data_IF_251559078217
#
_entry.id   IF_251559078217
#
_cell.length_a   1.000
_cell.length_b   1.000
_cell.length_c   1.000
_cell.angle_alpha   90.00
_cell.angle_beta   90.00
_cell.angle_gamma   90.00
#
_symmetry.space_group_name_H-M   'P 1'
#
loop_
_entity.id
_entity.type
_entity.pdbx_description
1 polymer ?
#
# COMPACT_ATOMS: atom_id res chain seq x y z
N UNK A 1 19.03 -0.45 7.52
CA UNK A 1 17.45 -0.14 7.49
C UNK A 1 16.52 -0.18 6.81
N UNK A 2 16.48 1.10 6.06
CA UNK A 2 15.74 1.26 4.35
C UNK A 2 16.22 0.16 3.14
N UNK A 3 17.33 -0.31 3.39
CA UNK A 3 17.67 -1.42 2.14
C UNK A 3 17.56 -3.29 2.37
N UNK A 4 16.65 -3.11 3.57
CA UNK A 4 16.30 -4.73 3.98
C UNK A 4 14.79 -3.95 3.90
N UNK A 5 14.20 -2.98 4.00
CA UNK A 5 12.56 -2.84 4.10
C UNK A 5 11.83 -3.18 1.92
N UNK A 6 13.20 -2.55 1.79
CA UNK A 6 12.88 -2.52 0.46
C UNK A 6 12.89 -3.62 -0.48
N UNK A 7 14.26 -4.99 0.04
CA UNK A 7 14.12 -6.14 -0.05
C UNK A 7 12.45 -6.86 0.34
N UNK A 8 12.26 -7.11 1.22
CA UNK A 8 11.31 -7.57 1.77
C UNK A 8 9.76 -7.47 1.30
N UNK A 9 9.98 -5.86 1.18
CA UNK A 9 8.23 -5.39 0.59
C UNK A 9 8.51 -5.73 -1.24
N UNK A 10 9.61 -5.97 -2.08
CA UNK A 10 9.90 -6.37 -3.05
C UNK A 10 9.78 -7.85 -3.53
N UNK A 11 9.79 -8.92 -2.23
CA UNK A 11 9.56 -10.16 -2.13
C UNK A 11 8.16 -10.20 -2.21
N UNK A 12 7.38 -9.13 -1.10
CA UNK A 12 5.69 -9.68 -0.92
C UNK A 12 5.41 -9.29 -2.27
N UNK A 13 5.85 -8.40 -2.77
CA UNK A 13 4.83 -7.54 -4.14
C UNK A 13 5.27 -8.12 -5.11
N UNK A 14 6.18 -9.15 -5.36
CA UNK A 14 6.56 -9.80 -6.44
C UNK A 14 5.62 -11.28 -6.25
N UNK A 15 5.57 -11.78 -5.23
CA UNK A 15 4.82 -13.42 -4.57
C UNK A 15 3.76 -13.01 -4.91
N UNK A 16 2.71 -11.77 -4.15
CA UNK A 16 1.23 -11.57 -4.69
C UNK A 16 1.13 -10.94 -6.03
N UNK A 17 1.41 -10.06 -6.74
CA UNK A 17 1.39 -9.80 -8.01
C UNK A 17 1.51 -11.38 -8.57
N UNK A 18 2.38 -12.45 -8.63
CA UNK A 18 2.21 -13.93 -9.00
C UNK A 18 1.05 -14.36 -8.94
N UNK A 19 0.85 -14.32 -7.97
CA UNK A 19 -0.39 -15.20 -7.07
C UNK A 19 -1.64 -14.54 -7.79
N UNK A 20 -1.33 -13.12 -8.14
CA UNK A 20 -3.42 -12.28 -8.41
C UNK A 20 -3.02 -12.97 -10.38
N UNK A 21 -2.06 -13.06 -10.66
CA UNK A 21 -1.94 -13.48 -11.76
C UNK A 21 -1.98 -14.44 -12.41
N UNK A 22 -2.23 -15.54 -11.73
CA UNK A 22 -2.29 -16.80 -12.00
C UNK A 22 -3.69 -17.59 -11.61
N UNK A 23 -4.28 -16.39 -10.87
CA UNK A 23 -5.61 -16.82 -10.70
C UNK A 23 -6.68 -15.83 -11.62
N UNK A 24 -6.11 -14.57 -12.42
CA UNK A 24 -6.84 -13.89 -13.30
C UNK A 24 -7.79 -12.75 -12.88
N UNK A 25 -6.92 -12.05 -11.60
CA UNK A 25 -7.28 -11.15 -10.86
C UNK A 25 -6.78 -9.84 -11.42
N UNK A 26 -6.45 -9.77 -12.69
CA UNK A 26 -5.50 -8.57 -13.12
C UNK A 26 -6.25 -7.32 -12.67
N UNK A 27 -7.30 -7.41 -12.62
CA UNK A 27 -8.24 -5.73 -11.90
C UNK A 27 -7.50 -5.13 -10.81
N UNK A 28 -7.27 -6.24 -9.78
CA UNK A 28 -6.92 -6.10 -8.11
C UNK A 28 -5.72 -6.12 -7.85
N UNK A 29 -4.63 -6.06 -9.16
CA UNK A 29 -3.45 -5.82 -9.02
C UNK A 29 -2.40 -4.13 -8.92
N UNK A 30 -3.55 -3.14 -9.53
CA UNK A 30 -3.89 -2.10 -9.58
C UNK A 30 -3.85 -1.47 -8.10
N UNK A 31 -4.74 -1.79 -7.32
CA UNK A 31 -5.08 -1.45 -5.88
C UNK A 31 -4.11 -1.89 -5.22
N UNK A 32 -4.00 -3.45 -5.52
CA UNK A 32 -2.59 -3.73 -4.88
C UNK A 32 -1.16 -3.34 -4.32
N UNK A 33 -0.74 -2.62 -5.61
CA UNK A 33 0.39 -1.82 -5.73
C UNK A 33 -0.13 -0.63 -4.88
N UNK A 34 -1.22 0.18 -5.03
CA UNK A 34 -1.76 1.18 -4.51
C UNK A 34 -1.23 0.74 -2.59
N UNK A 35 -1.35 -0.41 -2.26
CA UNK A 35 -1.77 -0.34 -0.74
C UNK A 35 -0.84 -0.91 -0.23
N UNK A 36 0.44 -1.28 -1.15
CA UNK A 36 1.54 -1.51 -0.63
C UNK A 36 2.49 -0.37 -0.73
N UNK A 37 2.18 0.50 -1.54
CA UNK A 37 3.43 1.61 -2.09
C UNK A 37 3.12 2.74 -1.10
N UNK A 38 1.64 2.59 -0.32
CA UNK A 38 1.13 3.64 0.93
C UNK A 38 2.01 2.74 2.16
N UNK A 39 1.67 2.04 2.52
CA UNK A 39 2.47 0.78 3.64
C UNK A 39 4.00 1.05 3.02
N UNK A 40 4.97 0.94 2.34
CA UNK A 40 5.87 1.17 2.78
C UNK A 40 6.19 3.18 2.75
N UNK A 41 5.42 3.36 2.20
CA UNK A 41 5.58 5.24 2.42
C UNK A 41 5.80 5.36 3.69
N UNK A 42 4.55 4.84 4.84
CA UNK A 42 4.13 4.78 5.99
C UNK A 42 5.37 3.89 7.03
N UNK A 43 5.91 3.41 6.66
CA UNK A 43 6.99 2.64 7.16
C UNK A 43 8.31 3.38 7.08
N UNK A 44 8.47 3.80 5.84
CA UNK A 44 9.36 4.68 5.88
C UNK A 44 9.77 6.15 6.43
N UNK A 45 8.51 6.68 6.57
CA UNK A 45 7.93 7.99 7.83
C UNK A 45 8.19 7.52 9.40
N UNK A 46 8.01 6.10 9.60
CA UNK A 46 8.34 5.47 11.06
C UNK A 46 9.78 5.17 11.35
N UNK A 47 10.10 4.73 10.27
CA UNK A 47 11.50 4.59 10.13
C UNK A 47 12.28 5.88 10.41
N UNK A 48 12.00 7.02 9.42
CA UNK A 48 13.06 7.84 10.01
C UNK A 48 12.72 9.39 11.08
N UNK A 49 11.81 8.36 11.80
CA UNK A 49 10.88 9.10 13.66
C UNK A 49 10.87 10.29 12.91
N UNK A 50 9.88 10.50 12.01
CA UNK A 50 8.90 11.62 11.58
C UNK A 50 7.82 11.20 12.58
N UNK A 51 7.77 11.92 13.85
CA UNK A 51 6.59 11.60 14.82
C UNK A 51 5.34 11.83 13.86
N UNK A 52 4.72 10.78 13.33
CA UNK A 52 3.25 11.34 12.67
C UNK A 52 2.28 10.62 14.14
N UNK A 53 1.23 11.93 14.17
CA UNK A 53 0.13 11.80 15.14
C UNK A 53 -0.70 10.59 14.91
N UNK A 54 -0.64 9.47 15.00
CA UNK A 54 -0.94 7.97 14.71
C UNK A 54 -1.51 7.53 13.39
N UNK A 55 -0.61 6.77 12.58
CA UNK A 55 -0.71 6.62 11.18
C UNK A 55 -1.97 5.87 10.80
N UNK A 56 -2.73 5.28 11.64
CA UNK A 56 -4.00 5.24 11.77
C UNK A 56 -4.93 6.07 10.79
N UNK A 57 -4.64 7.77 11.69
CA UNK A 57 -5.47 9.00 11.26
C UNK A 57 -5.51 9.21 9.71
N UNK A 58 -4.26 9.18 9.23
CA UNK A 58 -3.63 9.63 7.86
C UNK A 58 -4.14 7.87 7.04
N UNK A 59 -4.37 6.95 7.80
CA UNK A 59 -4.73 5.37 6.81
C UNK A 59 -6.05 5.45 6.28
N UNK A 60 -7.11 5.83 7.27
CA UNK A 60 -8.54 6.26 7.72
C UNK A 60 -8.73 7.84 6.24
N UNK A 61 -8.45 8.69 6.48
CA UNK A 61 -8.75 9.92 5.68
C UNK A 61 -8.07 9.21 4.18
N UNK A 62 -7.35 8.74 4.03
CA UNK A 62 -6.67 7.98 2.79
C UNK A 62 -8.24 7.14 1.94
N UNK A 63 -8.32 6.20 3.46
CA UNK A 63 -9.40 5.22 2.43
C UNK A 63 -10.64 5.84 2.44
N UNK A 64 -11.47 6.98 3.32
CA UNK A 64 -12.38 7.39 3.12
C UNK A 64 -12.00 8.35 1.52
N UNK A 65 -10.95 8.96 1.36
CA UNK A 65 -10.69 9.75 0.10
C UNK A 65 -10.52 8.99 -0.95
N UNK A 66 -10.15 7.34 -1.02
CA UNK A 66 -9.98 6.10 -2.00
C UNK A 66 -11.57 5.76 -2.48
N UNK A 67 -12.21 5.86 -1.20
CA UNK A 67 -13.57 5.15 -1.23
C UNK A 67 -14.43 6.74 -1.48
N UNK A 68 -14.17 7.47 -1.43
CA UNK A 68 -14.99 8.83 -2.60
C UNK A 68 -14.38 8.73 -3.45
N UNK A 69 -13.55 8.51 -4.07
CA UNK A 69 -12.82 8.61 -5.51
C UNK A 69 -13.42 7.77 -6.55
N UNK A 70 -13.73 6.31 -5.90
CA UNK A 70 -14.38 5.54 -6.19
C UNK A 70 -15.96 5.21 -6.33
N UNK A 71 -16.10 5.49 -5.09
CA UNK A 71 -17.86 5.66 -4.89
C UNK A 71 -18.50 6.72 -5.37
N UNK A 72 -17.87 7.97 -6.36
CA UNK A 72 -18.66 8.72 -6.95
C UNK A 72 -18.95 8.01 -8.60
N UNK A 73 -19.14 6.64 -8.70
CA UNK A 73 -19.72 6.29 -10.29
C UNK A 73 -20.61 5.07 -10.10
N UNK A 74 -21.54 5.56 -8.52
CA UNK A 74 -22.69 4.61 -8.58
C UNK A 74 -23.61 5.80 -8.57
#
# INVERSE_FOLDING_TARGET
MLFLIFIFYGLFITYDILYLLNNDFKKEIPIYIIIISISVFISSLIALNINIPSPLIYFQSFFEWVKSSLGGIL
#
